data_IF_102031869358
#
_entry.id   IF_102031869358
#
_cell.length_a   1.000
_cell.length_b   1.000
_cell.length_c   1.000
_cell.angle_alpha   90.00
_cell.angle_beta   90.00
_cell.angle_gamma   90.00
#
_symmetry.space_group_name_H-M   'P 1'
#
loop_
_entity.id
_entity.type
_entity.pdbx_description
1 polymer ?
#
# COMPACT_ATOMS: atom_id res chain seq x y z
N UNK A 1 -11.68 4.86 -23.69
CA UNK A 1 -10.36 4.42 -22.48
C UNK A 1 -11.49 5.17 -21.17
N UNK A 2 -11.32 3.64 -20.39
CA UNK A 2 -12.10 4.47 -19.21
C UNK A 2 -11.30 4.12 -18.14
N UNK A 3 -11.11 5.39 -17.48
CA UNK A 3 -10.37 5.87 -16.44
C UNK A 3 -10.97 5.16 -15.19
N UNK A 4 -10.37 3.82 -14.60
CA UNK A 4 -11.12 3.14 -13.73
C UNK A 4 -11.20 4.33 -12.14
N UNK A 5 -12.78 4.10 -11.94
CA UNK A 5 -13.49 5.14 -11.20
C UNK A 5 -12.15 4.96 -9.48
N UNK A 6 -11.79 6.36 -9.23
CA UNK A 6 -11.40 5.99 -7.62
C UNK A 6 -12.57 5.90 -6.84
N UNK A 7 -11.80 4.57 -6.42
CA UNK A 7 -12.91 4.19 -4.84
C UNK A 7 -11.93 5.09 -4.07
N UNK A 8 -12.90 5.17 -2.71
CA UNK A 8 -12.12 5.70 -1.88
C UNK A 8 -13.50 4.99 -0.71
N UNK A 9 -12.57 4.78 0.29
CA UNK A 9 -13.34 4.10 1.31
C UNK A 9 -12.81 4.68 2.89
N UNK A 10 -13.74 5.30 3.70
CA UNK A 10 -13.22 6.09 4.61
C UNK A 10 -13.91 4.74 5.97
N UNK A 11 -12.75 4.41 6.69
CA UNK A 11 -12.96 3.85 8.18
C UNK A 11 -12.46 4.65 9.35
N UNK A 12 -13.00 4.38 10.36
CA UNK A 12 -12.91 5.62 11.38
C UNK A 12 -11.66 6.18 11.42
N UNK A 13 -10.82 5.57 11.76
CA UNK A 13 -8.92 6.40 11.42
C UNK A 13 -8.11 6.36 10.62
N UNK A 14 -8.64 5.80 9.06
CA UNK A 14 -8.14 5.16 8.16
C UNK A 14 -8.77 5.54 6.89
N UNK A 15 -8.24 5.59 5.80
CA UNK A 15 -8.94 6.02 4.21
C UNK A 15 -8.25 5.07 3.78
N UNK A 16 -8.99 4.01 2.72
CA UNK A 16 -8.24 3.25 1.87
C UNK A 16 -8.78 4.22 0.56
N UNK A 17 -7.47 3.96 -0.43
CA UNK A 17 -8.10 4.14 -2.13
C UNK A 17 -7.43 3.91 -3.27
N UNK A 18 -8.43 3.56 -4.07
CA UNK A 18 -8.08 2.48 -5.25
C UNK A 18 -8.20 3.27 -6.27
N UNK A 19 -7.34 3.72 -7.66
CA UNK A 19 -7.77 4.06 -8.63
C UNK A 19 -7.24 3.17 -9.50
N UNK A 20 -7.74 1.68 -9.60
CA UNK A 20 -6.76 0.85 -10.79
C UNK A 20 -5.72 0.51 -10.87
N UNK A 21 -4.71 1.06 -9.90
CA UNK A 21 -3.42 0.78 -9.45
C UNK A 21 -3.13 0.26 -7.97
N UNK A 22 -2.02 1.04 -7.12
CA UNK A 22 -1.80 0.63 -5.60
C UNK A 22 -2.57 0.83 -4.97
N UNK A 23 -3.01 0.63 -3.92
CA UNK A 23 -4.02 0.50 -2.49
C UNK A 23 -3.48 1.50 -1.62
N UNK A 24 -4.01 3.08 -1.95
CA UNK A 24 -3.16 3.40 -0.28
C UNK A 24 -4.09 3.82 0.41
N UNK A 25 -3.26 3.14 1.60
CA UNK A 25 -3.86 2.75 2.88
C UNK A 25 -3.61 4.51 3.73
N UNK A 26 -3.83 5.31 3.46
CA UNK A 26 -3.52 6.44 4.59
C UNK A 26 -4.49 6.33 6.13
N UNK A 27 -3.23 6.34 7.25
CA UNK A 27 -3.49 6.55 8.76
C UNK A 27 -3.33 7.73 9.53
N UNK A 28 -3.62 8.18 10.86
CA UNK A 28 -3.43 9.75 10.94
C UNK A 28 -1.67 9.94 10.89
N UNK A 29 -0.76 9.10 10.92
CA UNK A 29 0.57 9.92 11.02
C UNK A 29 1.43 8.42 9.83
N UNK A 30 0.67 8.00 9.00
CA UNK A 30 1.47 7.11 8.23
C UNK A 30 0.54 6.83 6.92
N UNK A 31 0.88 6.87 5.04
CA UNK A 31 0.16 6.17 4.68
C UNK A 31 1.33 5.31 3.49
N UNK A 32 0.46 3.48 3.67
CA UNK A 32 1.03 2.57 3.17
C UNK A 32 0.71 2.54 1.38
N UNK A 33 1.40 2.14 0.56
CA UNK A 33 1.09 1.95 -0.39
C UNK A 33 1.90 0.77 -0.68
N UNK A 34 0.73 -0.14 -0.95
CA UNK A 34 0.52 -1.21 -1.16
C UNK A 34 0.30 -1.56 -2.95
N UNK A 35 1.45 -2.23 -3.56
CA UNK A 35 1.28 -2.48 -4.84
C UNK A 35 0.29 -3.82 -5.09
N UNK A 36 -0.70 -3.76 -6.75
CA UNK A 36 -1.19 -4.77 -6.27
C UNK A 36 -0.78 -5.99 -6.38
N UNK A 37 0.67 -6.45 -7.06
CA UNK A 37 1.68 -7.57 -6.90
C UNK A 37 1.61 -8.23 -5.41
N UNK A 38 1.75 -6.99 -4.76
CA UNK A 38 2.12 -7.35 -3.04
C UNK A 38 0.67 -8.10 -2.50
N UNK A 39 -0.40 -7.94 -3.14
CA UNK A 39 -2.06 -8.19 -2.83
C UNK A 39 -2.25 -10.27 -2.57
N UNK A 40 -2.15 -10.71 -1.75
CA UNK A 40 -2.86 -12.11 -2.45
C UNK A 40 -4.20 -12.08 -2.57
N UNK A 41 -4.98 -11.18 -1.47
CA UNK A 41 -6.55 -11.36 -1.34
C UNK A 41 -7.07 -10.16 -0.48
N UNK A 42 -8.22 -9.58 -1.22
CA UNK A 42 -8.80 -8.89 -0.12
C UNK A 42 -10.42 -9.30 0.21
N UNK A 43 -10.67 -9.19 1.35
CA UNK A 43 -11.86 -9.51 2.04
C UNK A 43 -12.54 -8.71 2.85
N UNK A 44 -14.15 -8.10 2.75
CA UNK A 44 -14.61 -7.73 3.93
C UNK A 44 -15.18 -8.49 4.65
N UNK A 45 -15.30 -8.07 5.91
CA UNK A 45 -16.06 -8.50 7.18
C UNK A 45 -16.64 -7.87 8.21
N UNK A 46 -17.94 -7.72 7.28
CA UNK A 46 -18.75 -6.78 8.42
C UNK A 46 -18.33 -5.53 7.96
N UNK A 47 -18.47 -4.65 8.99
CA UNK A 47 -18.11 -3.04 8.71
C UNK A 47 -16.28 -3.44 9.23
N UNK A 48 -15.77 -4.35 8.57
CA UNK A 48 -13.95 -4.14 8.29
C UNK A 48 -13.58 -4.77 6.87
N UNK A 49 -12.51 -4.10 6.20
CA UNK A 49 -11.85 -4.39 5.45
C UNK A 49 -10.24 -5.32 5.79
N UNK A 50 -9.99 -6.27 5.14
CA UNK A 50 -8.83 -6.98 5.47
C UNK A 50 -8.04 -7.30 3.86
N UNK A 51 -6.68 -6.88 3.83
CA UNK A 51 -6.07 -6.87 2.89
C UNK A 51 -4.82 -7.47 2.97
N UNK A 52 -4.72 -8.59 2.31
CA UNK A 52 -3.69 -10.04 3.08
C UNK A 52 -2.79 -9.46 1.97
N UNK A 53 -1.83 -9.62 2.29
CA UNK A 53 0.05 -9.36 1.54
C UNK A 53 0.26 -10.97 1.35
N UNK A 54 0.96 -11.41 0.05
CA UNK A 54 1.93 -12.46 -0.07
C UNK A 54 2.95 -12.27 0.97
N UNK A 55 2.99 -14.25 1.32
CA UNK A 55 4.35 -13.98 1.53
C UNK A 55 4.68 -15.01 1.66
N UNK A 56 6.39 -14.95 1.41
CA UNK A 56 7.26 -16.10 0.88
C UNK A 56 7.30 -17.07 2.18
N UNK A 57 7.05 -18.65 1.35
CA UNK A 57 7.37 -19.80 2.06
C UNK A 57 6.37 -20.00 3.20
N UNK A 58 6.85 -20.00 4.31
CA UNK A 58 6.38 -20.10 5.84
C UNK A 58 6.44 -18.99 5.97
N UNK A 59 6.25 -17.45 5.99
CA UNK A 59 6.31 -16.76 6.94
C UNK A 59 4.82 -16.69 6.77
N UNK A 60 3.90 -15.47 8.37
CA UNK A 60 3.49 -15.29 8.52
C UNK A 60 3.00 -14.31 7.20
N UNK A 61 1.78 -14.23 6.90
CA UNK A 61 1.16 -12.69 5.83
C UNK A 61 1.02 -11.41 6.59
N UNK A 62 1.35 -10.52 6.06
CA UNK A 62 0.96 -9.18 6.57
C UNK A 62 -0.49 -8.74 6.65
N UNK A 63 -1.24 -8.37 7.15
CA UNK A 63 -2.56 -8.15 7.37
C UNK A 63 -2.87 -6.59 7.66
N UNK A 64 -3.26 -6.02 6.32
CA UNK A 64 -3.95 -4.48 6.92
C UNK A 64 -5.44 -4.50 7.04
N UNK A 65 -5.47 -4.53 8.08
CA UNK A 65 -7.03 -4.54 8.59
C UNK A 65 -7.61 -2.82 8.96
N UNK A 66 -8.70 -2.48 8.70
CA UNK A 66 -9.32 -1.25 8.04
C UNK A 66 -10.86 -1.35 9.28
N UNK A 67 -11.08 -0.75 10.29
CA UNK A 67 -12.83 -1.01 10.74
C UNK A 67 -13.08 0.35 10.68
N UNK A 68 -14.55 -0.17 10.95
CA UNK A 68 -15.44 1.08 11.02
C UNK A 68 -15.76 1.86 9.36
N UNK A 69 -15.40 0.70 8.32
CA UNK A 69 -15.90 1.40 7.39
C UNK A 69 -17.39 0.75 6.70
N UNK A 70 -18.08 1.38 5.62
CA UNK A 70 -19.11 1.06 5.97
C UNK A 70 -19.38 -0.51 4.70
N UNK A 71 -20.18 -1.38 5.07
CA UNK A 71 -20.27 -2.78 4.90
C UNK A 71 -20.46 -2.78 3.02
N UNK A 72 -21.16 -2.00 2.70
CA UNK A 72 -21.57 -2.44 1.25
C UNK A 72 -20.38 -1.67 0.37
N UNK A 73 -19.84 -0.35 0.76
CA UNK A 73 -18.40 -0.17 0.37
C UNK A 73 -17.23 -0.84 0.17
N UNK A 74 -17.61 -1.29 1.45
CA UNK A 74 -15.86 -2.36 1.42
C UNK A 74 -15.77 -3.53 0.82
N UNK A 75 -17.14 -3.98 0.72
CA UNK A 75 -17.58 -5.36 -0.64
C UNK A 75 -17.28 -4.93 -1.94
N UNK A 76 -17.30 -3.22 -2.28
CA UNK A 76 -17.47 -3.22 -3.24
C UNK A 76 -15.94 -2.65 -4.31
N UNK A 77 -15.51 -2.39 -2.81
CA UNK A 77 -13.83 -2.01 -2.65
C UNK A 77 -12.66 -3.51 -3.18
N UNK A 78 -13.26 -4.30 -2.26
CA UNK A 78 -13.01 -5.54 -2.44
C UNK A 78 -13.07 -6.54 -3.80
N UNK A 79 -13.91 -6.19 -4.23
CA UNK A 79 -14.33 -6.75 -5.82
C UNK A 79 -13.53 -5.93 -7.00
N UNK A 80 -13.52 -4.55 -6.61
CA UNK A 80 -12.72 -3.82 -7.52
C UNK A 80 -11.18 -4.52 -7.58
N UNK A 81 -10.59 -4.05 -6.27
CA UNK A 81 -8.84 -4.83 -6.08
C UNK A 81 -8.85 -5.67 -6.16
N UNK A 82 -9.55 -6.94 -6.04
CA UNK A 82 -9.23 -8.56 -6.44
C UNK A 82 -9.89 -8.59 -8.42
N UNK A 83 -10.38 -8.43 -8.44
CA UNK A 83 -10.89 -7.76 -10.00
C UNK A 83 -9.33 -7.16 -11.06
N UNK A 84 -8.25 -5.99 -10.39
CA UNK A 84 -7.29 -5.80 -10.96
C UNK A 84 -6.08 -6.47 -10.36
N UNK A 85 -6.02 -7.67 -9.50
CA UNK A 85 -5.46 -8.18 -8.79
C UNK A 85 -4.17 -8.81 -10.28
N UNK A 86 -2.69 -8.90 -10.13
CA UNK A 86 -2.59 -9.62 -11.17
C UNK A 86 -2.37 -11.37 -11.08
N UNK A 87 -2.17 -12.36 -12.53
CA UNK A 87 -2.29 -13.45 -12.61
C UNK A 87 -1.34 -13.84 -11.25
N UNK A 88 0.17 -13.70 -11.93
CA UNK A 88 1.13 -13.36 -10.77
C UNK A 88 1.40 -12.80 -9.81
N UNK A 89 0.98 -12.42 -8.42
CA UNK A 89 1.42 -12.28 -7.51
C UNK A 89 3.72 -11.77 -7.14
N UNK A 90 3.44 -10.94 -6.58
CA UNK A 90 5.11 -11.19 -6.27
C UNK A 90 5.25 -12.59 -4.65
N UNK A 91 6.60 -13.15 -4.65
CA UNK A 91 6.61 -13.94 -3.74
C UNK A 91 6.30 -13.16 -2.06
N UNK A 92 7.48 -12.26 -2.10
CA UNK A 92 6.96 -11.52 -0.83
C UNK A 92 6.21 -10.10 -0.78
N UNK A 93 5.26 -10.05 -0.94
CA UNK A 93 4.51 -8.95 -0.78
C UNK A 93 4.55 -7.64 0.57
N UNK A 94 4.91 -7.97 1.36
CA UNK A 94 5.64 -7.50 2.43
C UNK A 94 6.81 -6.62 2.41
N UNK A 95 7.61 -6.79 1.32
CA UNK A 95 8.72 -6.24 0.82
C UNK A 95 8.46 -5.14 0.02
N UNK A 96 7.74 -5.13 -0.96
CA UNK A 96 6.77 -4.16 -2.02
C UNK A 96 5.90 -3.11 -1.34
N UNK A 97 5.52 -2.59 0.22
CA UNK A 97 5.06 -1.75 0.63
C UNK A 97 6.16 -0.77 1.18
N UNK A 98 5.50 0.11 -0.08
CA UNK A 98 6.32 1.71 0.94
C UNK A 98 5.41 2.11 2.08
N UNK A 99 5.82 2.66 3.25
CA UNK A 99 5.06 3.47 4.08
C UNK A 99 6.14 4.99 3.97
N UNK A 100 5.00 5.97 4.03
CA UNK A 100 5.72 6.90 4.39
C UNK A 100 5.19 8.37 5.45
N UNK A 101 5.82 8.33 6.28
CA UNK A 101 5.49 9.00 7.31
C UNK A 101 4.91 10.78 7.14
N UNK A 102 3.56 10.54 7.38
CA UNK A 102 2.69 11.95 7.02
C UNK A 102 3.15 13.09 8.31
N UNK A 103 4.07 14.04 7.50
CA UNK A 103 4.90 14.88 8.14
C UNK A 103 5.95 14.90 8.64
N UNK A 104 6.61 14.25 8.47
CA UNK A 104 8.28 13.94 8.00
C UNK A 104 9.03 14.67 6.69
N UNK A 105 9.78 15.42 7.12
CA UNK A 105 10.74 16.29 5.79
C UNK A 105 11.03 14.40 5.30
N UNK A 106 10.72 14.65 4.00
CA UNK A 106 11.33 13.60 2.68
C UNK A 106 12.80 13.48 3.47
N UNK A 107 13.20 12.17 3.73
CA UNK A 107 14.84 11.81 3.17
C UNK A 107 15.04 12.34 2.32
N UNK A 108 15.70 13.44 2.22
CA UNK A 108 16.46 14.30 1.24
C UNK A 108 17.49 13.23 0.44
N UNK A 109 17.42 12.75 -1.02
CA UNK A 109 18.61 12.05 -1.24
C UNK A 109 19.97 12.59 -0.91
N UNK A 110 20.94 11.64 -0.63
CA UNK A 110 21.79 12.38 0.01
C UNK A 110 23.22 12.71 -0.70
N UNK A 111 22.74 14.03 -1.78
CA UNK A 111 23.52 14.40 -2.46
C UNK A 111 25.05 14.48 -1.89
N UNK A 112 25.44 14.60 -0.58
CA UNK A 112 26.80 14.47 -0.40
C UNK A 112 27.70 14.02 -0.95
N UNK A 113 27.59 13.04 -2.16
CA UNK A 113 28.44 12.19 -2.73
C UNK A 113 29.38 13.31 -4.31
N UNK A 114 28.89 14.42 -3.59
CA UNK A 114 29.95 15.31 -5.07
C UNK A 114 30.61 16.05 -4.65
N UNK A 115 30.72 16.63 -3.21
CA UNK A 115 31.78 17.84 -2.56
C UNK A 115 32.63 17.50 -1.80
N UNK A 116 33.61 16.28 -1.96
CA UNK A 116 35.02 16.74 -1.51
C UNK A 116 36.08 16.52 -2.75
N UNK A 117 36.74 17.62 -2.86
CA UNK A 117 37.83 17.11 -4.25
C UNK A 117 39.05 16.55 -3.85
N UNK A 118 39.69 15.36 -4.71
CA UNK A 118 40.86 14.69 -4.82
C UNK A 118 41.90 16.07 -4.22
N UNK A 119 42.90 16.00 -3.28
CA UNK A 119 43.87 16.01 -2.56
C UNK A 119 45.15 15.40 -3.04
N UNK A 120 45.77 15.41 -4.28
CA UNK A 120 46.96 14.52 -4.30
C UNK A 120 48.04 15.20 -3.73
N UNK A 121 49.02 14.65 -3.75
CA UNK A 121 50.45 15.41 -3.30
C UNK A 121 50.84 15.34 -1.86
N UNK A 122 51.77 15.02 -1.43
CA UNK A 122 53.13 14.22 -1.94
C UNK A 122 54.11 13.85 -0.93
#
# INVERSE_FOLDING_TARGET
>A
MTTPPSLVLPGGESVLRFAGGPVTLDRRDKAHRIPLEAISFVHAEGPSLAIVLTASGANEPTIYRVAGVDEAAALAFAEAVTAALPATPAPDGAALVTTSLLGAPEPRPALWRRLWPRRTSS
#
